data_IF_197974470400
#
_entry.id   IF_197974470400
#
_cell.length_a   1.000
_cell.length_b   1.000
_cell.length_c   1.000
_cell.angle_alpha   90.00
_cell.angle_beta   90.00
_cell.angle_gamma   90.00
#
_symmetry.space_group_name_H-M   'P 1'
#
loop_
_entity.id
_entity.type
_entity.pdbx_description
1 polymer ?
#
# COMPACT_ATOMS: atom_id res chain seq x y z
N UNK A 1 11.63 -33.40 9.30
CA UNK A 1 12.46 -33.27 6.95
C UNK A 1 10.90 -32.43 6.63
N UNK A 2 11.18 -30.86 6.91
CA UNK A 2 10.23 -30.03 6.11
C UNK A 2 11.08 -29.85 4.32
N UNK A 3 10.62 -30.21 3.42
CA UNK A 3 11.21 -29.54 2.47
C UNK A 3 11.59 -28.14 2.03
N UNK A 4 12.45 -27.61 1.82
CA UNK A 4 12.88 -26.40 1.24
C UNK A 4 12.29 -25.68 0.39
N UNK A 5 11.24 -24.87 0.90
CA UNK A 5 10.79 -23.90 -0.25
C UNK A 5 11.70 -23.70 -1.51
N UNK A 6 10.97 -24.43 -2.19
CA UNK A 6 11.70 -23.89 -3.67
C UNK A 6 11.38 -23.00 -4.62
N UNK A 7 11.40 -21.84 -4.32
CA UNK A 7 10.72 -20.90 -5.46
C UNK A 7 10.59 -20.68 -7.06
N UNK A 8 9.67 -20.70 -7.81
CA UNK A 8 9.56 -21.19 -9.24
C UNK A 8 9.12 -19.81 -9.56
N UNK A 9 9.78 -19.14 -10.42
CA UNK A 9 8.67 -18.51 -11.21
C UNK A 9 7.98 -18.83 -12.23
N UNK A 10 7.85 -19.71 -12.51
CA UNK A 10 7.08 -20.24 -12.86
C UNK A 10 5.61 -20.67 -12.41
N UNK A 11 5.38 -20.89 -11.38
CA UNK A 11 4.10 -21.22 -10.12
C UNK A 11 3.12 -20.65 -10.60
N UNK A 12 1.94 -20.75 -10.58
CA UNK A 12 0.83 -20.12 -10.84
C UNK A 12 0.26 -19.83 -9.52
N UNK A 13 0.83 -20.42 -8.32
CA UNK A 13 0.70 -20.01 -7.24
C UNK A 13 1.84 -19.22 -6.20
N UNK A 14 2.37 -18.97 -7.01
CA UNK A 14 4.16 -18.13 -6.57
C UNK A 14 4.24 -17.25 -4.83
N UNK A 15 2.68 -16.40 -4.91
CA UNK A 15 2.67 -15.85 -4.14
C UNK A 15 1.84 -16.30 -2.55
N UNK A 16 1.43 -17.30 -2.93
CA UNK A 16 0.80 -18.17 -1.69
C UNK A 16 2.15 -18.75 -1.43
N UNK A 17 3.18 -19.98 -2.46
CA UNK A 17 4.31 -20.01 -2.00
C UNK A 17 5.53 -19.22 -0.89
N UNK A 18 5.31 -17.73 -1.28
CA UNK A 18 6.03 -16.72 -0.73
C UNK A 18 5.36 -16.41 0.70
N UNK A 19 4.26 -16.30 0.93
CA UNK A 19 3.20 -16.55 2.09
C UNK A 19 3.71 -17.50 3.23
N UNK A 20 3.82 -18.53 2.59
CA UNK A 20 4.42 -20.48 3.31
C UNK A 20 5.84 -19.75 3.84
N UNK A 21 6.57 -19.15 3.28
CA UNK A 21 8.11 -18.80 3.61
C UNK A 21 7.88 -18.08 4.94
N UNK A 22 7.12 -17.45 5.15
CA UNK A 22 7.04 -16.34 6.33
C UNK A 22 6.21 -16.85 7.34
N UNK A 23 5.41 -18.23 7.18
CA UNK A 23 5.09 -18.56 8.47
C UNK A 23 5.29 -19.21 9.44
N UNK A 24 6.74 -18.96 9.60
CA UNK A 24 7.70 -19.15 10.60
C UNK A 24 7.75 -18.11 11.35
N UNK A 25 7.28 -16.39 10.94
CA UNK A 25 7.29 -15.77 11.63
C UNK A 25 6.24 -15.41 11.96
N UNK A 26 5.27 -14.92 10.82
CA UNK A 26 3.67 -14.15 10.69
C UNK A 26 2.87 -14.90 10.74
N UNK A 27 1.27 -15.35 11.06
CA UNK A 27 0.51 -16.04 11.09
C UNK A 27 -0.83 -15.54 10.84
N UNK A 28 -1.91 -15.76 9.98
CA UNK A 28 -2.75 -14.99 9.45
C UNK A 28 -2.63 -13.04 9.08
N UNK A 29 -1.63 -13.19 8.09
CA UNK A 29 -1.57 -11.79 7.78
C UNK A 29 -1.15 -11.80 6.48
N UNK A 30 -1.67 -12.73 5.47
CA UNK A 30 -1.35 -13.15 4.39
C UNK A 30 -1.47 -12.26 3.34
N UNK A 31 -2.47 -11.69 2.89
CA UNK A 31 -2.49 -10.75 2.28
C UNK A 31 -1.74 -9.70 2.68
N UNK A 32 -1.32 -8.89 3.56
CA UNK A 32 -0.86 -7.69 4.42
C UNK A 32 0.72 -8.71 3.90
N UNK A 33 1.20 -9.43 4.09
CA UNK A 33 2.80 -10.10 3.37
C UNK A 33 2.66 -10.52 2.00
N UNK A 34 1.90 -10.22 1.07
CA UNK A 34 1.42 -10.36 -0.50
C UNK A 34 1.68 -8.86 -0.48
N UNK A 35 0.62 -7.98 -0.36
CA UNK A 35 0.93 -6.53 -0.71
C UNK A 35 2.34 -6.06 -0.19
N UNK A 36 2.58 -5.98 1.15
CA UNK A 36 3.97 -5.33 1.55
C UNK A 36 5.28 -6.45 0.46
N UNK A 37 5.33 -7.63 -0.02
CA UNK A 37 6.08 -7.77 -0.49
C UNK A 37 6.29 -6.99 -2.29
N UNK A 38 4.75 -7.15 -2.98
CA UNK A 38 4.45 -6.50 -3.94
C UNK A 38 5.17 -5.05 -3.82
N UNK A 39 4.89 -4.32 -2.90
CA UNK A 39 5.53 -3.12 -2.66
C UNK A 39 7.11 -3.15 -2.83
N UNK A 40 7.64 -3.95 -2.06
CA UNK A 40 9.17 -4.04 -2.02
C UNK A 40 9.26 -4.77 -3.65
N UNK A 41 9.02 -5.40 -4.41
CA UNK A 41 9.81 -5.70 -5.74
C UNK A 41 9.56 -4.73 -6.42
N UNK A 42 8.29 -4.16 -6.51
CA UNK A 42 7.86 -3.14 -7.28
C UNK A 42 9.20 -1.66 -7.42
N UNK A 43 9.90 -1.61 -6.03
CA UNK A 43 11.48 -0.93 -6.26
C UNK A 43 12.06 -1.06 -7.33
N UNK A 44 12.35 -1.50 -8.45
CA UNK A 44 13.11 -2.08 -9.30
C UNK A 44 12.37 -1.58 -10.83
N UNK A 45 11.17 -1.80 -10.27
CA UNK A 45 10.53 -1.20 -11.77
C UNK A 45 10.63 0.35 -11.76
N UNK A 46 9.70 0.74 -13.38
CA UNK A 46 9.59 1.75 -13.67
C UNK A 46 8.87 2.74 -12.73
N UNK A 47 9.23 3.80 -12.60
CA UNK A 47 8.97 4.66 -11.89
C UNK A 47 7.03 4.76 -11.63
N UNK A 48 6.38 4.93 -12.62
CA UNK A 48 5.48 4.88 -12.51
C UNK A 48 4.48 3.26 -11.56
N UNK A 49 5.05 2.51 -11.81
CA UNK A 49 4.63 1.13 -11.12
C UNK A 49 4.64 0.86 -9.78
N UNK A 50 5.62 1.71 -9.33
CA UNK A 50 6.33 1.92 -7.90
C UNK A 50 4.76 1.67 -6.92
N UNK A 51 4.96 1.38 -5.56
CA UNK A 51 3.83 1.14 -5.00
C UNK A 51 4.48 1.65 -3.20
N UNK A 52 4.57 2.00 -2.88
CA UNK A 52 4.58 2.48 -1.21
C UNK A 52 3.42 2.22 -0.41
N UNK A 53 3.73 1.74 0.47
CA UNK A 53 2.60 1.66 1.57
C UNK A 53 2.76 2.29 3.67
N UNK A 54 1.52 2.64 3.41
CA UNK A 54 1.35 3.31 5.35
C UNK A 54 0.44 1.94 5.79
N UNK A 55 0.72 1.28 6.89
CA UNK A 55 0.64 0.22 8.17
C UNK A 55 0.04 1.09 9.00
N UNK A 56 -1.00 1.14 9.02
CA UNK A 56 -1.79 1.54 10.36
C UNK A 56 -2.36 0.68 11.11
N UNK A 57 -2.35 0.67 12.80
CA UNK A 57 -3.08 0.01 13.66
C UNK A 57 -2.74 0.36 15.26
N UNK A 58 -3.15 -0.06 16.27
CA UNK A 58 -3.17 0.21 17.50
C UNK A 58 -2.33 -0.23 18.01
N UNK A 59 -1.28 0.11 19.13
CA UNK A 59 0.13 0.22 19.44
C UNK A 59 0.35 -1.48 20.17
N UNK A 60 1.55 -2.33 19.87
CA UNK A 60 1.63 -3.79 19.88
C UNK A 60 0.48 -4.48 19.01
N UNK A 61 -0.24 -4.36 17.94
CA UNK A 61 -0.60 -5.14 16.93
C UNK A 61 0.43 -5.78 16.28
N UNK A 62 1.75 -5.47 16.35
CA UNK A 62 1.87 -6.63 15.04
C UNK A 62 2.66 -5.63 14.58
N UNK A 63 2.53 -4.28 13.88
CA UNK A 63 3.20 -3.97 12.43
C UNK A 63 4.59 -3.78 12.25
N UNK A 64 5.38 -3.51 13.35
CA UNK A 64 6.59 -3.42 13.04
C UNK A 64 7.19 -4.75 13.20
N UNK A 65 6.50 -6.01 13.48
CA UNK A 65 7.07 -7.32 13.49
C UNK A 65 6.55 -8.01 11.83
N UNK A 66 5.55 -7.68 11.08
CA UNK A 66 4.99 -7.76 9.88
C UNK A 66 5.98 -7.07 9.10
N UNK A 67 6.23 -5.64 9.33
CA UNK A 67 7.10 -4.80 8.37
C UNK A 67 8.58 -5.59 8.26
N UNK A 68 9.10 -5.72 9.04
CA UNK A 68 10.62 -5.80 9.40
C UNK A 68 10.62 -7.32 8.93
N UNK A 69 9.77 -8.35 9.44
CA UNK A 69 9.73 -9.51 8.82
C UNK A 69 9.62 -9.94 7.07
N UNK A 70 9.12 -9.11 6.40
CA UNK A 70 8.89 -8.90 4.93
C UNK A 70 9.51 -8.14 4.34
N UNK A 71 10.97 -7.48 4.61
CA UNK A 71 12.03 -6.43 4.35
C UNK A 71 12.84 -7.35 4.78
N UNK A 72 12.93 -8.65 5.42
CA UNK A 72 14.27 -9.08 5.76
C UNK A 72 14.98 -9.61 4.20
N UNK A 73 14.55 -10.13 3.40
CA UNK A 73 15.15 -10.37 1.81
C UNK A 73 15.25 -9.64 1.13
N UNK A 74 14.96 -8.01 1.81
CA UNK A 74 15.59 -6.73 0.57
C UNK A 74 16.36 -6.18 1.40
N UNK A 75 17.03 -6.52 2.55
CA UNK A 75 17.79 -6.13 3.11
C UNK A 75 19.21 -4.92 3.23
N UNK A 76 19.80 -5.52 1.66
CA UNK A 76 20.64 -4.53 1.07
C UNK A 76 20.05 -3.42 0.21
N UNK A 77 18.39 -3.43 0.13
CA UNK A 77 17.96 -2.44 -0.50
C UNK A 77 17.54 -1.05 0.12
N UNK A 78 17.19 -1.98 1.58
CA UNK A 78 16.33 -1.20 2.82
C UNK A 78 17.12 -0.27 3.38
N UNK A 79 16.50 1.26 3.65
CA UNK A 79 16.96 2.37 4.41
C UNK A 79 16.28 2.73 5.31
N UNK A 80 17.21 2.16 6.62
CA UNK A 80 15.91 2.44 7.89
C UNK A 80 16.18 3.74 8.75
N UNK A 81 14.91 4.57 8.66
CA UNK A 81 15.15 5.11 9.87
C UNK A 81 14.17 5.35 11.00
N UNK A 82 14.60 5.67 12.41
CA UNK A 82 13.50 6.02 13.47
C UNK A 82 12.93 6.86 12.98
N UNK A 83 13.49 8.21 12.76
CA UNK A 83 13.88 9.63 12.83
C UNK A 83 14.81 9.89 11.27
N UNK A 84 14.73 11.30 10.71
CA UNK A 84 16.06 11.75 10.30
C UNK A 84 15.52 13.56 10.52
N UNK A 85 16.46 14.01 10.32
CA UNK A 85 16.25 15.64 9.60
C UNK A 85 16.38 16.06 8.41
N UNK A 86 15.37 16.73 7.94
CA UNK A 86 15.52 17.64 6.49
C UNK A 86 16.41 17.58 5.72
N UNK A 87 17.61 18.06 7.02
CA UNK A 87 19.31 18.40 5.94
C UNK A 87 20.29 16.89 6.25
N UNK A 88 19.61 16.15 6.59
CA UNK A 88 20.19 14.87 6.63
C UNK A 88 19.85 14.07 4.95
N UNK A 89 18.53 14.45 5.31
CA UNK A 89 17.50 13.91 3.72
C UNK A 89 18.62 14.46 2.66
N UNK A 90 18.53 15.40 2.93
CA UNK A 90 19.17 16.65 1.39
C UNK A 90 20.70 16.42 1.22
N UNK A 91 21.14 15.86 1.76
CA UNK A 91 22.52 15.75 1.84
C UNK A 91 23.14 13.69 1.36
N UNK A 92 21.93 13.68 1.04
CA UNK A 92 22.14 11.59 0.74
C UNK A 92 23.03 11.51 -1.23
N UNK A 93 24.24 11.10 -0.51
CA UNK A 93 24.79 10.75 -2.11
C UNK A 93 23.86 9.69 -2.88
N UNK A 94 23.71 8.75 -2.39
CA UNK A 94 22.88 7.71 -2.76
C UNK A 94 21.44 7.62 -3.71
N UNK A 95 21.68 7.36 -5.00
CA UNK A 95 20.22 7.14 -5.92
C UNK A 95 19.27 6.32 -4.98
N UNK A 96 18.20 7.12 -4.85
CA UNK A 96 17.02 6.52 -4.51
C UNK A 96 16.34 5.54 -5.20
N UNK A 97 16.73 5.79 -6.78
CA UNK A 97 15.76 4.81 -7.52
C UNK A 97 16.40 2.80 -7.23
N UNK A 98 15.56 2.33 -6.78
CA UNK A 98 15.97 0.58 -6.21
C UNK A 98 15.51 0.71 -4.85
N UNK A 99 15.39 1.70 -4.49
CA UNK A 99 15.88 1.91 -2.63
C UNK A 99 14.17 1.63 -2.19
N UNK A 100 14.37 0.74 -0.98
CA UNK A 100 13.19 0.73 -0.11
C UNK A 100 13.52 2.16 1.24
N UNK A 101 12.88 3.05 1.46
CA UNK A 101 12.97 4.19 2.70
C UNK A 101 11.81 3.64 3.43
N UNK A 102 12.61 2.38 4.71
CA UNK A 102 11.59 2.24 6.09
C UNK A 102 11.41 3.46 7.04
N UNK A 103 10.21 3.98 7.29
CA UNK A 103 10.45 5.09 8.33
C UNK A 103 9.19 4.65 9.66
N UNK A 104 10.19 4.23 10.70
CA UNK A 104 8.78 3.92 11.68
C UNK A 104 8.10 4.84 12.53
N UNK A 105 6.75 4.88 12.85
CA UNK A 105 6.09 5.97 13.63
C UNK A 105 6.18 6.63 13.33
N UNK A 106 5.22 6.84 11.93
CA UNK A 106 4.82 8.50 11.02
C UNK A 106 3.96 8.94 12.44
N UNK A 107 3.50 10.12 12.78
CA UNK A 107 3.17 11.15 13.44
C UNK A 107 2.60 12.04 13.15
N UNK A 108 1.69 12.87 13.11
CA UNK A 108 1.21 14.56 12.85
C UNK A 108 1.45 15.34 13.55
N UNK A 109 1.77 14.79 15.05
CA UNK A 109 1.87 16.26 15.86
C UNK A 109 2.56 15.17 17.28
N UNK A 110 3.91 15.50 16.79
CA UNK A 110 5.16 15.61 17.65
C UNK A 110 5.69 16.94 17.61
N UNK A 111 5.50 17.60 18.91
CA UNK A 111 5.67 18.34 18.90
C UNK A 111 7.76 19.18 18.30
N UNK A 112 8.40 18.44 17.84
CA UNK A 112 9.55 18.31 16.82
C UNK A 112 9.35 18.85 15.43
N UNK A 113 7.57 18.42 15.17
CA UNK A 113 7.38 18.93 13.66
C UNK A 113 7.93 17.48 12.84
N UNK A 114 7.45 16.60 12.17
CA UNK A 114 7.89 15.67 11.38
C UNK A 114 7.88 16.53 9.74
N UNK A 115 9.36 17.52 10.34
CA UNK A 115 10.05 17.99 8.77
C UNK A 115 10.03 17.45 7.69
N UNK A 116 10.48 15.97 8.33
CA UNK A 116 11.38 14.73 7.37
C UNK A 116 10.06 14.72 6.07
N UNK A 117 8.95 14.56 6.81
CA UNK A 117 8.15 14.00 5.65
C UNK A 117 7.92 15.54 4.33
N UNK A 118 7.70 16.19 4.55
CA UNK A 118 7.44 17.81 3.74
C UNK A 118 8.57 17.82 2.20
N UNK A 119 9.72 17.32 3.43
CA UNK A 119 10.82 17.51 1.57
C UNK A 119 10.56 15.87 0.95
N UNK A 120 10.32 14.76 1.97
CA UNK A 120 10.05 13.09 0.97
C UNK A 120 9.37 13.22 0.24
N UNK A 121 8.07 14.31 0.16
CA UNK A 121 6.78 14.38 -0.78
C UNK A 121 7.76 14.55 -2.20
N UNK A 122 8.32 15.62 -2.79
CA UNK A 122 8.93 16.01 -3.73
C UNK A 122 9.75 14.94 -4.36
N UNK A 123 10.72 14.27 -3.68
CA UNK A 123 11.22 12.66 -3.63
C UNK A 123 9.99 11.77 -4.05
N UNK A 124 8.62 11.23 -3.55
CA UNK A 124 8.33 10.74 -3.72
C UNK A 124 7.37 10.93 -5.31
N UNK A 125 7.04 12.24 -5.25
CA UNK A 125 6.59 12.36 -6.70
C UNK A 125 6.83 12.86 -7.62
N UNK A 126 8.29 13.70 -7.52
CA UNK A 126 9.16 14.46 -9.02
C UNK A 126 10.36 13.32 -9.22
N UNK A 127 10.38 12.70 -8.15
CA UNK A 127 11.68 11.92 -8.15
C UNK A 127 13.09 12.56 -8.15
N UNK A 128 13.03 14.27 -7.47
CA UNK A 128 14.38 14.64 -7.09
C UNK A 128 13.80 15.82 -6.21
N UNK A 129 15.17 15.65 -5.43
CA UNK A 129 14.82 16.67 -3.99
C UNK A 129 15.75 17.77 -4.21
N UNK A 130 15.89 18.70 -4.81
CA UNK A 130 16.58 20.33 -4.74
C UNK A 130 16.81 21.78 -3.69
N UNK A 131 17.85 21.48 -2.93
CA UNK A 131 17.47 22.37 -1.92
C UNK A 131 18.98 23.27 -1.94
N UNK A 132 18.49 24.79 -2.06
CA UNK A 132 19.79 25.37 -2.01
C UNK A 132 19.99 25.65 -0.71
N UNK A 133 20.99 26.10 0.01
CA UNK A 133 21.77 26.74 0.77
C UNK A 133 23.08 27.44 0.73
N UNK A 134 23.14 28.11 2.09
CA UNK A 134 24.66 29.17 2.19
C UNK A 134 25.24 28.48 2.84
N UNK A 135 26.81 27.61 2.34
CA UNK A 135 27.69 27.49 3.21
C UNK A 135 28.94 28.33 3.35
N UNK A 136 29.63 28.46 4.26
CA UNK A 136 31.10 29.43 4.24
C UNK A 136 32.47 28.18 3.58
N UNK A 137 33.01 29.20 2.60
CA UNK A 137 34.36 28.58 2.28
C UNK A 137 35.24 28.43 3.40
N UNK A 138 36.14 27.83 2.74
CA UNK A 138 37.29 27.94 3.54
C UNK A 138 38.50 29.34 4.32
N UNK A 139 37.84 30.12 3.15
CA UNK A 139 38.05 31.90 3.44
C UNK A 139 37.14 32.31 4.40
N UNK A 140 36.14 31.76 4.97
CA UNK A 140 34.97 32.29 5.31
C UNK A 140 33.51 33.01 4.74
N UNK A 141 33.84 33.19 3.59
CA UNK A 141 32.91 33.91 2.87
C UNK A 141 31.63 32.60 2.52
N UNK A 142 30.58 33.13 2.56
CA UNK A 142 29.21 32.85 2.54
C UNK A 142 29.19 32.29 0.62
N UNK A 143 28.82 30.99 0.58
CA UNK A 143 28.99 30.86 -0.52
C UNK A 143 27.36 30.09 -1.00
N UNK A 144 26.91 30.09 -2.31
CA UNK A 144 25.59 29.17 -2.87
C UNK A 144 26.10 27.41 -2.60
N UNK A 145 25.73 27.18 -2.32
CA UNK A 145 25.19 25.50 -2.68
C UNK A 145 24.05 24.93 -2.66
N UNK A 146 24.11 24.21 -3.99
CA UNK A 146 23.05 23.40 -4.34
C UNK A 146 23.28 21.63 -3.47
N UNK A 147 22.47 21.20 -3.38
CA UNK A 147 22.16 19.58 -2.73
C UNK A 147 21.01 19.05 -3.37
N UNK A 148 21.44 18.17 -3.82
CA UNK A 148 20.32 17.36 -4.49
C UNK A 148 20.32 15.68 -4.50
N UNK A 149 19.08 15.24 -4.36
CA UNK A 149 19.01 13.81 -4.04
C UNK A 149 17.84 13.45 -5.27
N UNK A 150 18.54 11.82 -6.09
CA UNK A 150 17.73 11.63 -7.14
C UNK A 150 16.76 10.47 -6.84
N UNK A 151 16.12 10.47 -7.45
CA UNK A 151 15.08 9.02 -7.42
C UNK A 151 13.61 8.81 -6.66
N UNK A 152 13.42 7.76 -7.03
CA UNK A 152 11.78 7.77 -6.37
C UNK A 152 11.66 6.50 -5.58
N UNK A 153 12.06 6.48 -4.40
CA UNK A 153 11.76 5.05 -3.48
C UNK A 153 10.78 4.54 -3.24
N UNK A 154 10.49 3.37 -2.60
CA UNK A 154 9.13 2.38 -2.35
C UNK A 154 9.65 3.09 -1.09
N UNK A 155 8.42 4.38 -0.44
CA UNK A 155 8.14 4.47 0.86
C UNK A 155 7.13 3.26 1.64
N UNK A 156 7.88 2.34 2.99
CA UNK A 156 7.09 1.72 3.84
C UNK A 156 7.14 2.27 4.99
N UNK A 157 5.83 2.78 5.86
CA UNK A 157 6.17 3.36 6.96
C UNK A 157 5.00 2.56 8.30
N UNK A 158 5.01 3.01 9.51
CA UNK A 158 4.33 2.33 10.41
C UNK A 158 3.74 3.52 11.13
N UNK A 159 2.14 3.79 11.53
CA UNK A 159 1.54 4.44 12.51
C UNK A 159 1.00 3.86 13.46
N UNK A 160 0.93 4.15 14.84
CA UNK A 160 -0.23 4.25 15.76
C UNK A 160 -1.09 5.18 15.38
N UNK A 161 -0.88 6.01 14.88
CA UNK A 161 -2.14 7.09 14.59
C UNK A 161 -2.79 7.39 13.45
N UNK A 162 -4.39 7.20 13.76
CA UNK A 162 -4.81 7.35 11.90
C UNK A 162 -4.88 8.17 11.62
N UNK A 163 -4.95 9.71 12.14
CA UNK A 163 -5.03 10.44 11.27
C UNK A 163 -3.58 11.33 10.75
N UNK A 164 -3.37 10.29 9.44
CA UNK A 164 -1.90 10.65 8.78
C UNK A 164 -2.07 12.20 8.31
N UNK A 165 -1.26 12.82 7.88
CA UNK A 165 -1.41 14.07 6.91
C UNK A 165 -1.51 13.15 5.55
N UNK A 166 -2.64 14.15 4.66
CA UNK A 166 -3.79 13.50 3.44
C UNK A 166 -2.59 13.43 2.33
N UNK A 167 -1.39 14.37 2.22
CA UNK A 167 -0.38 14.58 1.41
C UNK A 167 0.14 12.98 1.26
N UNK A 168 0.78 12.23 2.41
CA UNK A 168 1.49 11.21 2.46
C UNK A 168 0.43 9.79 1.88
N UNK A 169 -1.03 9.76 2.46
CA UNK A 169 -2.08 8.90 2.17
C UNK A 169 -2.29 9.33 0.38
N UNK A 170 -2.17 10.03 0.07
CA UNK A 170 -2.42 9.91 -1.46
C UNK A 170 -1.31 9.71 -1.95
N UNK A 171 0.08 9.31 -1.77
CA UNK A 171 0.69 8.94 -2.54
C UNK A 171 1.34 7.14 -1.97
N UNK A 172 0.21 6.72 -1.15
CA UNK A 172 0.35 5.54 -0.38
C UNK A 172 -0.40 4.59 -0.10
N UNK A 173 -0.60 3.25 -0.65
CA UNK A 173 -1.56 2.20 -0.44
C UNK A 173 -1.23 2.22 1.45
N UNK A 174 -3.33 2.30 2.10
CA UNK A 174 -3.09 2.45 3.32
C UNK A 174 -4.04 1.08 3.92
N UNK A 175 -2.56 0.30 4.62
CA UNK A 175 -2.69 -1.03 5.19
C UNK A 175 -2.99 -1.36 6.84
N UNK A 176 -4.50 -2.26 6.64
CA UNK A 176 -4.13 -2.25 8.35
C UNK A 176 -4.15 -3.76 8.50
N UNK A 177 -3.13 -3.94 9.41
CA UNK A 177 -3.09 -5.06 10.38
C UNK A 177 -4.04 -6.20 10.91
N UNK A 178 -4.46 -7.30 10.78
CA UNK A 178 -5.93 -7.73 11.60
C UNK A 178 -5.85 -7.47 13.53
N UNK A 179 -6.54 -6.93 13.57
CA UNK A 179 -6.80 -6.65 15.26
C UNK A 179 -7.86 -7.18 16.19
N UNK A 180 -8.69 -8.25 15.22
CA UNK A 180 -9.37 -9.20 15.83
C UNK A 180 -9.12 -10.28 16.87
N UNK A 181 -9.86 -10.44 17.91
CA UNK A 181 -9.57 -11.64 18.76
C UNK A 181 -9.07 -12.39 18.05
N UNK A 182 -9.96 -12.91 17.49
CA UNK A 182 -9.59 -14.26 16.17
C UNK A 182 -7.94 -14.51 15.70
N UNK A 183 -7.33 -13.24 15.55
CA UNK A 183 -6.54 -13.42 15.43
C UNK A 183 -5.39 -13.04 16.40
N UNK A 184 -5.78 -12.46 17.75
CA UNK A 184 -4.71 -12.44 18.32
C UNK A 184 -4.60 -13.61 19.35
N UNK A 185 -5.93 -14.55 19.04
CA UNK A 185 -6.12 -15.56 19.73
C UNK A 185 -4.56 -16.79 19.12
N UNK A 186 -4.82 -16.64 17.21
CA UNK A 186 -3.61 -17.07 16.55
C UNK A 186 -2.33 -16.80 16.81
N UNK A 187 -1.97 -15.91 16.99
CA UNK A 187 -0.56 -14.91 17.23
C UNK A 187 -0.11 -15.60 18.65
N UNK A 188 -0.95 -15.97 20.13
CA UNK A 188 -0.54 -15.98 20.82
C UNK A 188 -0.47 -17.51 20.76
N UNK A 189 -1.29 -17.90 20.51
CA UNK A 189 -0.80 -19.94 20.11
C UNK A 189 0.49 -20.01 19.14
N UNK A 190 0.45 -19.20 18.45
CA UNK A 190 2.11 -19.42 17.35
C UNK A 190 3.29 -18.96 18.42
N UNK A 191 3.09 -17.79 19.59
CA UNK A 191 4.25 -17.39 20.18
C UNK A 191 4.35 -18.76 20.99
N UNK A 192 2.93 -18.94 21.70
CA UNK A 192 3.47 -20.27 22.92
C UNK A 192 4.47 -21.22 22.43
N UNK A 193 3.79 -21.74 21.10
CA UNK A 193 4.36 -22.76 19.91
C UNK A 193 5.82 -22.61 19.77
N UNK A 194 6.56 -21.41 19.73
CA UNK A 194 8.00 -20.74 19.66
C UNK A 194 8.35 -20.71 20.66
N UNK A 195 7.93 -20.97 21.88
CA UNK A 195 8.87 -21.39 23.46
C UNK A 195 8.88 -22.46 23.77
N UNK A 196 7.98 -23.37 22.86
CA UNK A 196 7.67 -25.14 23.29
C UNK A 196 8.69 -25.72 22.68
N UNK A 197 9.03 -25.55 21.32
CA UNK A 197 10.39 -26.10 20.75
C UNK A 197 11.27 -25.48 20.45
N UNK A 198 12.43 -26.06 20.33
CA UNK A 198 13.83 -25.34 20.00
C UNK A 198 14.21 -24.82 18.99
N UNK A 199 14.83 -23.86 18.90
CA UNK A 199 14.73 -22.91 17.64
C UNK A 199 15.26 -23.28 16.69
N UNK A 200 16.17 -24.54 16.66
CA UNK A 200 17.13 -25.09 15.91
C UNK A 200 16.16 -25.81 14.80
N UNK A 201 14.75 -26.07 15.32
CA UNK A 201 13.56 -26.77 14.19
C UNK A 201 12.87 -25.57 13.75
N UNK A 202 13.12 -24.68 13.85
CA UNK A 202 12.55 -23.15 12.74
C UNK A 202 13.65 -23.05 11.87
N UNK A 203 12.47 -23.18 10.53
CA UNK A 203 13.38 -22.80 9.22
C UNK A 203 13.30 -21.91 8.86
N UNK A 204 12.74 -20.94 9.88
CA UNK A 204 13.16 -19.30 9.02
C UNK A 204 14.06 -19.16 8.39
N UNK A 205 15.42 -19.50 8.90
CA UNK A 205 17.27 -18.89 8.15
C UNK A 205 16.79 -19.86 7.09
N UNK A 206 16.57 -20.52 6.52
CA UNK A 206 16.64 -21.83 5.73
C UNK A 206 15.53 -20.53 4.72
N UNK A 207 14.48 -20.04 4.82
CA UNK A 207 13.33 -20.10 3.50
C UNK A 207 14.04 -18.29 3.76
N UNK A 208 14.17 -17.87 4.47
CA UNK A 208 14.86 -16.25 4.22
C UNK A 208 15.83 -16.50 3.15
N UNK A 209 16.60 -17.58 3.13
CA UNK A 209 17.91 -18.18 2.52
C UNK A 209 17.04 -17.91 0.64
N UNK A 210 15.85 -18.40 0.55
CA UNK A 210 15.03 -18.81 -0.82
C UNK A 210 14.27 -17.64 -1.01
N UNK A 211 13.86 -16.79 0.08
CA UNK A 211 13.04 -15.44 -0.43
C UNK A 211 14.32 -14.53 -1.07
N UNK A 212 15.45 -14.60 -0.52
CA UNK A 212 16.84 -13.59 -0.91
C UNK A 212 16.80 -14.21 -2.11
N UNK A 213 17.29 -15.09 -2.54
CA UNK A 213 17.32 -15.43 -3.72
C UNK A 213 16.24 -15.19 -5.23
N UNK A 214 14.80 -15.05 -4.01
CA UNK A 214 13.72 -14.91 -5.31
C UNK A 214 13.62 -13.63 -5.73
N UNK A 215 14.02 -12.79 -4.70
CA UNK A 215 13.93 -10.97 -4.25
C UNK A 215 14.84 -10.87 -5.60
N UNK A 216 16.38 -11.55 -5.66
CA UNK A 216 17.46 -10.89 -6.38
C UNK A 216 17.02 -11.26 -7.46
N UNK A 217 16.49 -12.69 -7.57
CA UNK A 217 15.61 -12.77 -9.34
C UNK A 217 14.83 -11.87 -9.70
N UNK A 218 13.54 -11.32 -9.02
CA UNK A 218 12.79 -10.18 -9.33
C UNK A 218 13.62 -8.67 -9.72
N UNK A 219 14.84 -8.57 -8.96
CA UNK A 219 15.74 -7.54 -9.14
C UNK A 219 16.28 -7.54 -10.55
N UNK A 220 16.33 -8.84 -10.94
CA UNK A 220 17.30 -8.92 -12.20
C UNK A 220 16.20 -8.72 -13.37
N UNK A 221 15.45 -9.62 -13.07
CA UNK A 221 14.16 -9.32 -13.86
C UNK A 221 13.66 -8.30 -14.51
N UNK A 222 13.55 -7.23 -13.38
CA UNK A 222 12.96 -5.92 -13.20
C UNK A 222 14.22 -4.60 -14.32
N UNK A 223 15.44 -5.37 -14.82
CA UNK A 223 16.27 -4.17 -15.04
C UNK A 223 15.53 -4.34 -16.78
N UNK A 224 15.14 -5.34 -17.52
CA UNK A 224 15.00 -5.08 -18.64
C UNK A 224 13.16 -4.79 -18.96
N UNK A 225 12.76 -4.71 -17.72
CA UNK A 225 11.31 -4.13 -17.77
C UNK A 225 11.16 -2.49 -17.87
N UNK A 226 10.67 -2.28 -19.04
CA UNK A 226 10.15 -0.81 -19.50
C UNK A 226 8.96 -0.16 -19.43
N UNK A 227 8.30 -1.23 -19.46
CA UNK A 227 6.64 -1.21 -19.26
C UNK A 227 5.79 -2.15 -18.67
N UNK A 228 4.58 -2.22 -17.88
CA UNK A 228 3.52 -2.66 -17.92
C UNK A 228 2.10 -2.10 -18.21
N UNK A 229 1.38 -3.07 -19.07
CA UNK A 229 0.40 -2.22 -19.97
C UNK A 229 -0.98 -3.09 -19.53
N UNK A 230 -1.99 -2.60 -18.64
CA UNK A 230 -3.27 -3.44 -19.12
C UNK A 230 -4.24 -2.42 -19.97
N UNK A 231 -4.33 -3.81 -20.88
CA UNK A 231 -5.19 -3.66 -22.39
C UNK A 231 -6.33 -3.42 -22.17
N UNK A 232 -7.37 -4.07 -21.10
CA UNK A 232 -8.52 -4.23 -20.45
C UNK A 232 -9.09 -3.03 -19.48
N UNK A 233 -8.24 -1.76 -19.47
CA UNK A 233 -8.09 -0.88 -18.99
C UNK A 233 -9.55 -0.11 -18.99
N UNK A 234 -9.71 0.34 -19.98
CA UNK A 234 -10.89 0.80 -20.71
C UNK A 234 -12.26 0.13 -20.04
N UNK A 235 -12.46 -0.63 -19.59
CA UNK A 235 -13.61 -1.48 -19.18
C UNK A 235 -14.00 -1.16 -17.84
N UNK A 236 -12.59 -0.89 -16.94
CA UNK A 236 -12.74 -0.44 -15.51
C UNK A 236 -13.48 1.01 -15.56
N UNK A 237 -13.63 1.83 -16.96
CA UNK A 237 -13.89 2.88 -16.42
C UNK A 237 -14.91 3.22 -15.97
N UNK A 238 -15.97 2.42 -16.09
CA UNK A 238 -17.95 2.46 -15.82
C UNK A 238 -17.88 1.89 -14.48
N UNK A 239 -16.95 1.17 -13.55
CA UNK A 239 -16.85 0.82 -12.51
C UNK A 239 -15.98 1.43 -11.62
N UNK A 240 -15.23 2.40 -11.76
CA UNK A 240 -14.34 3.48 -11.13
C UNK A 240 -15.54 4.61 -10.59
N UNK A 241 -15.68 4.87 -9.48
CA UNK A 241 -16.11 6.11 -8.73
C UNK A 241 -15.72 7.58 -9.30
N UNK A 242 -16.63 8.40 -9.69
CA UNK A 242 -16.43 9.43 -10.66
C UNK A 242 -16.59 10.63 -9.59
N UNK A 243 -16.82 10.47 -8.12
CA UNK A 243 -17.65 11.23 -7.06
C UNK A 243 -16.59 12.30 -6.45
N UNK A 244 -15.13 11.54 -5.93
CA UNK A 244 -14.33 12.54 -5.52
C UNK A 244 -13.12 12.63 -6.24
N UNK A 245 -12.76 13.32 -6.87
CA UNK A 245 -11.47 13.77 -7.25
C UNK A 245 -10.06 13.35 -6.71
N UNK A 246 -10.10 12.47 -6.08
CA UNK A 246 -9.01 11.98 -4.93
C UNK A 246 -9.14 10.58 -5.63
N UNK A 247 -9.79 10.10 -6.41
CA UNK A 247 -9.63 8.95 -6.95
C UNK A 247 -8.76 8.84 -8.73
N UNK A 248 -8.41 10.34 -8.69
CA UNK A 248 -7.53 10.23 -9.87
C UNK A 248 -5.77 10.29 -9.20
N UNK A 249 -5.79 10.04 -8.13
CA UNK A 249 -4.46 9.77 -7.18
C UNK A 249 -4.95 8.33 -6.69
N UNK A 250 -5.67 7.49 -6.54
CA UNK A 250 -5.93 6.37 -5.71
C UNK A 250 -5.99 5.39 -6.97
N UNK A 251 -6.39 5.68 -7.85
CA UNK A 251 -7.14 4.46 -9.27
C UNK A 251 -5.10 4.55 -9.56
N UNK A 252 -4.49 4.91 -9.98
CA UNK A 252 -2.95 4.20 -10.24
C UNK A 252 -2.64 3.20 -9.16
N UNK A 253 -2.94 3.32 -8.15
CA UNK A 253 -2.40 2.51 -7.20
C UNK A 253 -2.42 1.37 -7.69
N UNK A 254 -4.06 1.28 -7.62
CA UNK A 254 -4.89 0.01 -7.98
C UNK A 254 -4.01 -1.12 -9.13
N UNK A 255 -4.12 -0.30 -10.14
CA UNK A 255 -3.62 -0.18 -11.28
C UNK A 255 -2.12 -0.98 -11.11
N UNK A 256 -1.26 -0.06 -10.35
CA UNK A 256 0.02 -0.90 -10.27
C UNK A 256 -0.53 -1.65 -9.17
N UNK A 257 -1.10 -1.93 -8.72
CA UNK A 257 -1.17 -3.55 -7.78
C UNK A 257 -1.51 -4.34 -8.78
N UNK A 258 -2.16 -3.92 -10.15
CA UNK A 258 -2.28 -5.30 -11.16
C UNK A 258 -1.12 -5.55 -12.17
N UNK A 259 -0.36 -4.47 -12.56
CA UNK A 259 0.61 -4.36 -12.94
C UNK A 259 2.28 -5.28 -12.07
N UNK A 260 1.98 -5.06 -11.06
CA UNK A 260 2.90 -5.81 -10.60
C UNK A 260 3.22 -7.03 -9.77
N UNK A 261 1.72 -7.73 -9.59
CA UNK A 261 0.96 -8.86 -9.55
C UNK A 261 1.39 -9.59 -11.25
N UNK A 262 1.12 -9.10 -12.41
CA UNK A 262 1.83 -9.41 -13.52
C UNK A 262 3.48 -9.49 -13.50
N UNK A 263 4.14 -8.77 -13.19
CA UNK A 263 5.11 -8.73 -12.91
C UNK A 263 5.53 -9.67 -12.05
N UNK A 264 5.01 -10.86 -11.10
CA UNK A 264 5.08 -11.28 -10.29
C UNK A 264 4.84 -13.09 -10.66
N UNK A 265 3.99 -13.06 -12.25
CA UNK A 265 3.91 -13.80 -12.77
C UNK A 265 4.63 -13.94 -14.44
N UNK A 266 5.30 -13.01 -14.24
CA UNK A 266 6.06 -12.72 -15.62
C UNK A 266 6.13 -13.56 -16.50
N UNK A 267 7.25 -15.22 -15.77
CA UNK A 267 7.11 -16.43 -16.65
C UNK A 267 5.85 -16.40 -17.80
N UNK A 268 4.36 -16.49 -17.39
CA UNK A 268 3.61 -17.23 -17.36
C UNK A 268 2.76 -15.91 -18.17
N UNK A 269 3.67 -14.37 -19.08
CA UNK A 269 2.45 -13.84 -19.34
C UNK A 269 3.60 -13.10 -20.69
N UNK A 270 2.34 -12.57 -21.62
CA UNK A 270 3.01 -12.25 -22.75
C UNK A 270 3.59 -10.94 -22.87
N UNK A 271 4.75 -11.13 -23.03
CA UNK A 271 5.44 -9.64 -23.24
C UNK A 271 5.69 -8.96 -24.90
N UNK A 272 5.88 -7.91 -25.09
CA UNK A 272 6.58 -7.69 -26.33
C UNK A 272 8.09 -7.00 -26.02
N UNK A 273 8.47 -7.62 -26.73
CA UNK A 273 10.19 -7.23 -26.74
C UNK A 273 10.27 -6.36 -27.69
N UNK A 274 11.22 -5.25 -27.60
CA UNK A 274 11.74 -3.99 -28.19
C UNK A 274 12.93 -4.79 -28.66
N UNK A 275 13.27 -5.19 -30.24
CA UNK A 275 14.19 -5.94 -30.77
C UNK A 275 15.44 -4.78 -30.89
N UNK A 276 14.98 -3.67 -30.45
CA UNK A 276 16.30 -2.42 -31.11
C UNK A 276 17.09 -2.41 -29.42
N UNK A 277 16.62 -3.23 -28.68
CA UNK A 277 17.28 -3.57 -27.41
C UNK A 277 17.54 -1.97 -26.86
N UNK A 278 18.16 -1.88 -25.67
CA UNK A 278 18.61 -0.72 -25.11
C UNK A 278 20.41 -0.26 -24.29
N UNK A 279 21.18 0.20 -24.60
CA UNK A 279 22.15 0.50 -23.65
C UNK A 279 21.93 0.49 -22.53
N UNK A 280 22.41 -0.56 -21.47
CA UNK A 280 22.25 -0.32 -20.26
C UNK A 280 24.11 -0.30 -19.82
N UNK A 281 23.91 0.68 -18.86
CA UNK A 281 25.61 0.78 -18.48
C UNK A 281 25.78 -0.67 -17.06
N UNK A 282 26.76 -0.92 -17.54
CA UNK A 282 27.01 -2.72 -16.82
C UNK A 282 27.82 -2.19 -15.51
N UNK A 283 28.69 -0.89 -15.48
CA UNK A 283 29.33 -0.80 -14.66
C UNK A 283 29.91 0.59 -14.21
N UNK A 284 30.74 0.50 -13.07
CA UNK A 284 31.06 1.94 -12.54
C UNK A 284 32.28 2.54 -13.42
N UNK A 285 32.73 2.22 -14.30
CA UNK A 285 33.60 2.59 -15.82
C UNK A 285 32.69 3.17 -17.16
N UNK A 286 31.22 2.95 -16.64
CA UNK A 286 30.90 3.16 -18.43
C UNK A 286 30.36 2.71 -19.65
N UNK A 287 30.99 0.93 -19.19
CA UNK A 287 30.53 -0.20 -20.12
C UNK A 287 29.44 -0.38 -20.12
N UNK A 288 28.72 -0.35 -21.54
CA UNK A 288 27.35 -0.48 -22.15
C UNK A 288 27.14 -1.66 -22.21
N UNK A 289 26.17 -2.85 -22.13
CA UNK A 289 25.59 -3.70 -22.78
C UNK A 289 24.13 -3.35 -23.36
N UNK A 290 24.15 -4.45 -24.54
CA UNK A 290 22.87 -3.71 -25.31
C UNK A 290 21.98 -5.40 -25.06
N UNK A 291 20.82 -4.72 -24.26
CA UNK A 291 19.93 -5.67 -23.41
C UNK A 291 18.85 -5.50 -24.70
N UNK A 292 18.14 -6.43 -24.80
CA UNK A 292 16.55 -6.35 -25.18
C UNK A 292 15.40 -5.97 -23.90
N UNK A 293 14.82 -4.82 -24.56
CA UNK A 293 13.29 -4.25 -23.06
C UNK A 293 12.22 -5.20 -23.36
N UNK A 294 11.48 -5.20 -22.49
CA UNK A 294 10.29 -5.87 -22.37
C UNK A 294 8.99 -5.30 -21.94
N UNK A 295 7.92 -5.34 -22.76
CA UNK A 295 6.77 -4.60 -21.92
C UNK A 295 5.71 -5.63 -21.55
N UNK A 296 5.35 -5.91 -20.48
CA UNK A 296 4.47 -6.99 -20.10
C UNK A 296 3.05 -6.69 -20.21
N UNK A 297 2.29 -7.53 -20.89
CA UNK A 297 0.69 -7.22 -20.93
C UNK A 297 0.01 -8.14 -19.69
N UNK A 298 -0.49 -7.44 -18.45
CA UNK A 298 -1.48 -7.70 -17.72
C UNK A 298 -2.40 -8.55 -18.47
N UNK A 299 -3.00 -9.44 -17.59
CA UNK A 299 -4.23 -10.26 -17.99
C UNK A 299 -5.44 -9.64 -16.55
N UNK A 300 -6.91 -10.41 -17.28
CA UNK A 300 -7.95 -10.25 -16.19
C UNK A 300 -7.88 -10.86 -15.13
N UNK A 301 -6.67 -12.16 -14.99
CA UNK A 301 -6.73 -12.58 -13.86
C UNK A 301 -5.70 -11.75 -13.12
N UNK A 302 -4.80 -11.44 -13.08
CA UNK A 302 -3.29 -10.64 -12.75
C UNK A 302 -4.89 -9.12 -11.59
N UNK A 303 -5.24 -8.67 -12.11
CA UNK A 303 -6.60 -7.88 -11.76
C UNK A 303 -7.00 -8.28 -10.64
N UNK A 304 -7.85 -9.46 -11.12
CA UNK A 304 -9.05 -10.22 -10.13
C UNK A 304 -7.74 -10.76 -8.65
N UNK A 305 -6.61 -11.24 -8.73
CA UNK A 305 -5.78 -11.22 -7.98
C UNK A 305 -5.59 -9.72 -7.46
N UNK A 306 -5.18 -8.82 -7.64
CA UNK A 306 -4.56 -7.99 -7.56
C UNK A 306 -5.41 -7.22 -6.26
N UNK A 307 -7.11 -7.74 -6.80
CA UNK A 307 -8.26 -6.54 -5.96
C UNK A 307 -8.23 -7.90 -4.63
N UNK A 308 -7.86 -9.49 -4.80
CA UNK A 308 -8.40 -10.36 -3.92
C UNK A 308 -7.22 -10.09 -2.73
N UNK A 309 -6.10 -9.49 -3.09
CA UNK A 309 -5.03 -9.24 -2.08
C UNK A 309 -5.30 -8.09 -1.09
N UNK A 310 -5.33 -7.18 -2.05
CA UNK A 310 -5.90 -5.93 -1.68
C UNK A 310 -6.92 -6.09 -0.75
N UNK A 311 -8.04 -6.54 -0.93
CA UNK A 311 -9.55 -6.89 0.18
C UNK A 311 -9.87 -5.05 0.50
N UNK A 312 -9.99 -5.32 1.69
CA UNK A 312 -10.43 -4.15 2.45
C UNK A 312 -9.29 -2.50 2.25
N UNK A 313 -8.32 -3.08 1.96
CA UNK A 313 -6.95 -1.78 2.07
C UNK A 313 -7.46 -0.89 0.60
N UNK A 314 -7.79 -1.30 -0.52
CA UNK A 314 -8.68 -0.61 -1.72
C UNK A 314 -9.79 0.62 -1.02
N UNK A 315 -10.64 -0.32 -0.25
CA UNK A 315 -11.68 0.79 0.46
C UNK A 315 -11.24 1.18 1.29
N UNK A 316 -10.11 0.70 2.12
CA UNK A 316 -9.26 1.85 3.35
C UNK A 316 -8.48 3.23 2.33
N UNK A 317 -8.08 2.73 1.48
CA UNK A 317 -7.34 3.82 0.72
C UNK A 317 -7.70 5.29 -0.40
N UNK A 318 -9.31 4.32 -0.65
CA UNK A 318 -9.51 5.47 -1.29
C UNK A 318 -10.83 6.18 -0.37
N UNK A 319 -11.35 5.98 0.90
CA UNK A 319 -11.81 6.72 1.54
C UNK A 319 -10.77 7.37 2.34
N UNK A 320 -9.70 7.09 2.67
CA UNK A 320 -8.29 7.55 3.29
C UNK A 320 -8.91 7.18 4.94
N UNK A 321 -9.49 5.83 5.30
CA UNK A 321 -9.95 5.68 6.72
C UNK A 321 -10.21 4.53 6.98
N UNK A 322 -9.46 4.09 8.10
CA UNK A 322 -8.87 2.19 8.62
C UNK A 322 -10.00 1.57 8.66
N UNK A 323 -9.74 0.57 8.25
CA UNK A 323 -11.27 -0.73 8.35
C UNK A 323 -11.55 -0.40 9.63
N UNK A 324 -10.84 -0.70 10.98
CA UNK A 324 -11.76 -0.42 12.66
C UNK A 324 -12.41 1.10 12.10
N UNK A 325 -12.39 1.93 11.58
CA UNK A 325 -13.12 3.15 11.78
C UNK A 325 -14.20 2.99 10.61
N UNK A 326 -14.16 2.14 9.63
CA UNK A 326 -15.27 1.80 8.61
C UNK A 326 -16.35 0.86 9.77
N UNK A 327 -16.01 0.36 10.33
CA UNK A 327 -16.91 -0.99 11.44
C UNK A 327 -17.44 0.07 12.54
N UNK A 328 -16.43 1.15 12.78
CA UNK A 328 -16.70 2.11 13.82
C UNK A 328 -17.91 2.56 13.38
N UNK A 329 -17.87 3.32 12.04
CA UNK A 329 -19.23 4.02 11.25
C UNK A 329 -20.37 3.43 11.14
N UNK A 330 -20.26 1.55 11.07
CA UNK A 330 -21.75 0.56 10.43
C UNK A 330 -22.17 1.10 12.40
N UNK A 331 -21.95 0.15 13.29
CA UNK A 331 -22.00 0.34 14.63
C UNK A 331 -22.52 1.93 14.59
N UNK A 332 -22.15 2.82 14.72
CA UNK A 332 -22.48 3.96 14.60
C UNK A 332 -23.71 4.66 13.97
N UNK A 333 -24.08 4.04 12.45
CA UNK A 333 -25.27 3.75 12.11
C UNK A 333 -26.55 2.64 12.49
N UNK A 334 -25.94 2.24 13.05
CA UNK A 334 -26.97 1.01 13.84
C UNK A 334 -27.95 1.69 14.71
N UNK A 335 -26.58 2.24 15.99
CA UNK A 335 -27.17 2.96 17.05
C UNK A 335 -28.14 4.35 17.18
N UNK A 336 -27.40 5.20 15.59
CA UNK A 336 -28.51 5.80 15.27
C UNK A 336 -29.71 5.72 14.52
N UNK A 337 -29.96 4.67 13.90
CA UNK A 337 -31.52 4.45 12.93
C UNK A 337 -31.68 3.65 15.10
N UNK A 338 -31.70 2.94 15.66
CA UNK A 338 -32.22 2.69 17.14
C UNK A 338 -32.77 3.94 17.45
N UNK A 339 -32.15 5.11 17.37
CA UNK A 339 -32.72 6.16 18.50
C UNK A 339 -33.84 7.02 17.53
N UNK A 340 -33.53 7.08 16.41
CA UNK A 340 -34.62 8.05 15.29
C UNK A 340 -35.89 6.47 15.35
N UNK A 341 -35.99 5.06 15.57
CA UNK A 341 -36.73 4.68 15.68
C UNK A 341 -37.79 4.77 17.04
N UNK A 342 -36.80 4.39 18.04
CA UNK A 342 -37.26 5.10 19.35
C UNK A 342 -38.18 6.36 19.40
N UNK A 343 -37.85 7.07 19.18
CA UNK A 343 -38.27 8.40 19.14
C UNK A 343 -39.44 8.59 18.30
N UNK A 344 -39.51 8.09 17.61
CA UNK A 344 -40.29 7.81 15.96
C UNK A 344 -41.82 7.48 16.98
N UNK A 345 -41.60 6.42 17.46
CA UNK A 345 -42.95 5.53 18.19
C UNK A 345 -43.37 6.60 19.84
N UNK A 346 -42.08 7.00 20.53
CA UNK A 346 -43.04 7.90 21.02
C UNK A 346 -43.68 9.37 20.96
N UNK A 347 -43.61 9.88 19.75
CA UNK A 347 -43.94 10.98 19.36
C UNK A 347 -45.46 10.49 18.68
N UNK A 348 -45.99 9.58 18.82
CA UNK A 348 -47.67 9.27 18.25
C UNK A 348 -48.76 9.72 19.30
N UNK A 349 -48.50 10.62 20.61
CA UNK A 349 -49.22 10.93 21.65
C UNK A 349 -49.06 12.71 21.66
N UNK A 350 -48.85 13.30 20.65
CA UNK A 350 -48.72 14.38 20.75
C UNK A 350 -49.25 15.43 19.57
N UNK A 351 -50.84 15.50 19.57
CA UNK A 351 -50.94 16.57 18.38
C UNK A 351 -50.29 17.15 17.84
N UNK A 352 -50.25 17.70 16.31
CA UNK A 352 -50.32 18.85 15.63
C UNK A 352 -48.93 20.03 15.95
N UNK A 353 -47.82 19.44 15.65
CA UNK A 353 -46.76 20.72 14.71
C UNK A 353 -45.93 20.51 14.53
N UNK A 354 -44.98 20.48 13.41
CA UNK A 354 -44.16 20.55 12.60
C UNK A 354 -43.17 18.84 12.20
N UNK A 355 -42.49 19.21 11.36
CA UNK A 355 -41.75 18.26 10.74
C UNK A 355 -40.22 18.29 11.63
N UNK A 356 -39.78 18.10 12.53
CA UNK A 356 -39.01 18.06 13.61
C UNK A 356 -38.97 16.86 14.11
N UNK A 357 -37.80 15.81 12.69
CA UNK A 357 -37.07 14.33 13.26
C UNK A 357 -36.20 15.14 14.25
N UNK A 358 -36.48 15.12 15.30
CA UNK A 358 -35.59 14.77 16.44
C UNK A 358 -34.13 14.68 16.18
N UNK A 359 -33.36 15.09 15.56
CA UNK A 359 -31.97 14.71 15.82
C UNK A 359 -31.43 14.14 16.69
N UNK A 360 -31.57 13.21 17.32
CA UNK A 360 -30.47 12.83 18.50
C UNK A 360 -29.42 11.93 18.00
N UNK A 361 -27.94 12.95 18.22
CA UNK A 361 -26.82 12.63 18.01
C UNK A 361 -26.45 11.94 19.34
N UNK A 362 -24.99 10.98 18.95
CA UNK A 362 -24.52 9.60 19.70
C UNK A 362 -24.10 10.03 20.70
N UNK A 363 -23.45 10.00 21.34
CA UNK A 363 -22.25 10.07 22.62
C UNK A 363 -21.21 9.41 22.21
N UNK A 364 -19.83 9.94 22.45
CA UNK A 364 -18.34 8.72 22.57
C UNK A 364 -18.83 7.67 23.70
N UNK A 365 -20.06 7.94 24.73
CA UNK A 365 -20.26 6.98 26.16
C UNK A 365 -21.15 5.66 25.47
N UNK A 366 -22.13 6.10 24.63
CA UNK A 366 -23.16 5.10 24.44
C UNK A 366 -22.71 4.17 23.39
N UNK A 367 -21.59 5.02 22.11
CA UNK A 367 -21.22 4.02 21.39
C UNK A 367 -19.95 3.23 22.57
N UNK A 368 -19.33 3.24 22.96
CA UNK A 368 -18.18 2.55 24.06
C UNK A 368 -18.79 1.48 24.84
N UNK A 369 -20.17 1.55 25.18
CA UNK A 369 -21.12 0.72 25.66
C UNK A 369 -21.64 -0.60 24.81
N UNK A 370 -21.37 -0.32 23.63
CA UNK A 370 -22.07 -1.16 22.57
C UNK A 370 -20.34 -2.04 21.95
N UNK A 371 -19.47 -1.09 21.59
CA UNK A 371 -17.82 -1.24 20.69
C UNK A 371 -17.08 -1.96 21.79
N UNK A 372 -17.40 -1.86 23.04
CA UNK A 372 -16.62 -2.65 24.08
C UNK A 372 -15.15 -1.95 24.42
N UNK A 373 -15.05 -0.87 23.51
CA UNK A 373 -13.88 -0.34 23.73
C UNK A 373 -13.25 1.14 24.24
N UNK A 374 -12.34 1.14 24.35
CA UNK A 374 -12.22 2.39 25.71
C UNK A 374 -12.39 3.35 25.19
N UNK A 375 -12.82 4.59 25.65
CA UNK A 375 -13.27 5.77 25.68
C UNK A 375 -12.40 6.71 24.23
N UNK A 376 -10.75 6.55 24.72
CA UNK A 376 -9.98 7.08 23.99
C UNK A 376 -9.62 6.43 22.39
N UNK A 377 -9.87 4.95 22.35
CA UNK A 377 -9.84 4.52 21.19
C UNK A 377 -10.97 4.39 20.19
N UNK A 378 -12.43 4.93 21.00
CA UNK A 378 -13.36 5.39 20.44
C UNK A 378 -13.36 6.81 19.80
N UNK A 379 -12.64 7.68 20.79
CA UNK A 379 -12.36 9.03 20.55
C UNK A 379 -11.56 8.71 18.80
N UNK A 380 -10.48 8.35 19.29
CA UNK A 380 -9.98 8.40 17.69
C UNK A 380 -10.18 7.65 16.69
N UNK A 381 -11.13 6.67 16.28
CA UNK A 381 -12.00 6.63 14.94
C UNK A 381 -12.94 7.81 14.52
N UNK A 382 -13.84 7.65 15.60
CA UNK A 382 -14.74 9.21 15.47
C UNK A 382 -13.93 10.30 14.72
N UNK A 383 -12.93 10.31 15.25
CA UNK A 383 -11.71 11.81 15.22
C UNK A 383 -11.38 11.71 13.55
N UNK A 384 -11.34 10.13 12.83
CA UNK A 384 -11.30 9.59 11.61
C UNK A 384 -12.34 10.08 10.74
N UNK A 385 -13.51 9.55 10.87
CA UNK A 385 -14.82 9.82 10.52
C UNK A 385 -15.47 11.16 10.21
N UNK A 386 -14.78 12.09 11.61
CA UNK A 386 -14.99 13.42 11.77
C UNK A 386 -14.02 14.08 10.66
N UNK A 387 -12.48 13.92 10.61
CA UNK A 387 -11.68 14.67 9.22
C UNK A 387 -11.86 14.43 8.35
N UNK A 388 -12.91 13.27 7.69
CA UNK A 388 -13.07 12.59 5.92
C UNK A 388 -14.92 13.47 6.31
N UNK A 389 -15.13 13.27 6.82
CA UNK A 389 -16.84 14.15 6.76
C UNK A 389 -17.42 13.30 6.74
N UNK A 390 -17.31 11.78 7.39
CA UNK A 390 -18.87 11.04 7.47
C UNK A 390 -19.03 11.03 8.83
N UNK A 391 -19.38 12.01 9.35
CA UNK A 391 -19.62 12.61 10.53
C UNK A 391 -19.77 13.63 10.98
N UNK A 392 -20.13 14.33 12.29
CA UNK A 392 -20.18 16.04 12.00
C UNK A 392 -20.63 16.08 13.78
N UNK A 393 -20.09 17.04 14.36
CA UNK A 393 -20.20 16.61 15.82
C UNK A 393 -20.75 18.14 16.22
N UNK A 394 -21.39 18.37 17.33
CA UNK A 394 -21.52 19.42 17.63
C UNK A 394 -21.89 19.28 19.31
N UNK A 395 -21.90 20.40 20.00
CA UNK A 395 -21.75 20.63 21.48
C UNK A 395 -22.78 21.17 22.06
N UNK A 396 -23.33 20.28 22.74
CA UNK A 396 -24.76 20.17 23.77
C UNK A 396 -24.52 21.36 24.89
N UNK A 397 -25.48 22.32 25.67
CA UNK A 397 -25.40 22.38 26.74
C UNK A 397 -25.09 21.88 27.76
N UNK A 398 -25.15 20.51 28.22
CA UNK A 398 -24.71 19.85 28.79
C UNK A 398 -22.64 19.87 28.40
N UNK A 399 -22.20 20.33 27.81
CA UNK A 399 -20.85 20.72 27.23
C UNK A 399 -20.07 19.20 26.56
N UNK A 400 -21.01 18.37 26.58
CA UNK A 400 -21.01 16.94 25.83
C UNK A 400 -20.94 16.91 24.42
N UNK A 401 -19.98 16.26 23.55
CA UNK A 401 -19.98 16.10 22.16
C UNK A 401 -21.06 15.36 21.70
N UNK A 402 -21.98 15.57 20.91
CA UNK A 402 -22.62 14.91 20.11
C UNK A 402 -22.23 14.39 18.63
N UNK A 403 -22.78 13.37 18.35
CA UNK A 403 -22.23 13.12 16.44
C UNK A 403 -23.13 13.11 15.71
N UNK A 404 -23.59 12.99 14.26
CA UNK A 404 -24.43 13.08 13.27
C UNK A 404 -23.98 12.39 12.14
N UNK A 405 -24.59 11.62 11.37
CA UNK A 405 -24.05 11.45 10.44
C UNK A 405 -24.32 12.31 8.86
N UNK A 406 -23.55 12.57 8.20
CA UNK A 406 -23.00 13.66 7.36
C UNK A 406 -23.48 13.78 6.18
N UNK A 407 -24.48 12.17 5.72
CA UNK A 407 -25.14 11.56 4.34
C UNK A 407 -23.99 11.23 3.56
N UNK A 408 -23.02 11.17 3.47
CA UNK A 408 -21.44 10.91 2.64
C UNK A 408 -21.29 9.41 3.09
N UNK A 409 -21.36 8.55 1.59
CA UNK A 409 -21.46 7.32 1.80
C UNK A 409 -19.96 6.94 1.67
N UNK A 410 -19.39 5.48 1.90
CA UNK A 410 -17.92 4.77 1.78
C UNK A 410 -18.39 4.53 0.12
N UNK A 411 -17.23 5.19 -0.75
CA UNK A 411 -16.75 4.88 -2.01
C UNK A 411 -16.25 3.35 -2.08
N UNK A 412 -16.74 2.68 -2.41
CA UNK A 412 -16.20 1.33 -3.14
C UNK A 412 -16.40 0.77 -4.48
N UNK A 413 -15.16 0.01 -4.94
CA UNK A 413 -15.20 -0.21 -6.34
C UNK A 413 -15.85 -1.70 -6.45
N UNK A 414 -16.83 -2.18 -7.01
CA UNK A 414 -17.29 -3.08 -7.22
C UNK A 414 -17.03 -3.65 -8.57
N UNK A 415 -15.66 -4.83 -8.02
CA UNK A 415 -15.38 -5.86 -9.12
C UNK A 415 -16.01 -6.70 -9.10
N UNK A 416 -16.93 -6.85 -10.05
CA UNK A 416 -17.77 -8.38 -10.42
C UNK A 416 -16.34 -8.84 -11.56
N UNK A 417 -16.80 -10.11 -12.05
CA UNK A 417 -15.89 -10.68 -12.86
C UNK A 417 -15.30 -9.68 -14.31
N UNK A 418 -14.08 -9.56 -14.71
CA UNK A 418 -14.03 -9.09 -15.87
C UNK A 418 -13.53 -9.42 -16.73
N UNK A 419 -14.82 -9.87 -18.12
CA UNK A 419 -14.14 -10.54 -19.25
C UNK A 419 -13.46 -10.07 -20.03
N UNK A 420 -12.44 -10.30 -20.61
CA UNK A 420 -11.50 -9.66 -21.54
C UNK A 420 -11.43 -11.28 -22.22
N UNK A 421 -11.57 -10.89 -24.01
CA UNK A 421 -11.53 -12.35 -24.58
C UNK A 421 -10.68 -12.33 -25.46
N UNK A 422 -9.68 -13.59 -25.34
CA UNK A 422 -8.72 -13.25 -26.62
C UNK A 422 -9.06 -12.67 -27.79
N UNK A 423 -10.09 -12.52 -28.37
CA UNK A 423 -10.01 -11.63 -29.23
C UNK A 423 -9.99 -10.33 -29.45
N UNK A 424 -9.97 -9.82 -28.58
CA UNK A 424 -10.06 -8.40 -28.14
C UNK A 424 -8.45 -8.27 -27.22
N UNK A 425 -7.69 -8.64 -26.48
CA UNK A 425 -6.42 -9.13 -26.81
C UNK A 425 -5.75 -9.07 -27.79
N UNK A 426 -5.82 -10.16 -28.72
CA UNK A 426 -5.37 -9.56 -30.63
C UNK A 426 -5.42 -8.52 -31.29
N UNK A 427 -6.52 -8.24 -30.72
CA UNK A 427 -7.17 -6.44 -31.45
C UNK A 427 -6.37 -5.68 -31.37
N UNK A 428 -6.22 -5.22 -29.41
CA UNK A 428 -5.05 -4.33 -28.66
C UNK A 428 -4.06 -4.86 -29.40
N UNK A 429 -3.36 -6.16 -29.74
CA UNK A 429 -1.92 -5.97 -29.95
C UNK A 429 -1.87 -5.92 -31.54
N UNK A 430 -2.71 -6.47 -32.29
CA UNK A 430 -2.60 -5.78 -33.84
C UNK A 430 -2.43 -4.28 -33.92
N UNK A 431 -3.30 -3.15 -32.83
CA UNK A 431 -3.16 -1.65 -32.88
C UNK A 431 -2.60 -1.28 -32.29
N UNK A 432 -1.88 -2.23 -31.64
CA UNK A 432 -0.96 -1.46 -30.70
C UNK A 432 1.31 -1.66 -31.34
N UNK A 433 0.89 -2.92 -32.21
CA UNK A 433 2.39 -3.64 -32.74
C UNK A 433 2.23 -3.59 -34.05
N UNK A 434 1.13 -2.84 -35.06
CA UNK A 434 1.04 -2.93 -36.83
C UNK A 434 2.03 -1.93 -36.72
N UNK A 435 2.06 -0.58 -36.67
CA UNK A 435 2.96 0.19 -37.53
C UNK A 435 4.69 -0.05 -36.87
N UNK A 436 4.79 -0.62 -35.82
CA UNK A 436 6.30 -0.67 -35.54
C UNK A 436 6.94 -2.21 -35.56
N UNK A 437 7.71 -2.07 -36.66
CA UNK A 437 8.28 -3.62 -37.05
C UNK A 437 9.64 -3.91 -36.09
N UNK A 438 9.65 -2.84 -34.94
CA UNK A 438 10.76 -3.07 -34.09
C UNK A 438 10.46 -3.93 -32.95
N UNK A 439 9.45 -4.15 -33.07
CA UNK A 439 7.97 -4.80 -31.84
C UNK A 439 8.00 -6.50 -31.93
N UNK A 440 8.00 -7.22 -30.97
CA UNK A 440 7.90 -8.32 -31.30
C UNK A 440 7.17 -9.19 -30.00
N UNK A 441 5.91 -9.70 -30.60
CA UNK A 441 5.35 -10.42 -29.04
C UNK A 441 6.04 -11.72 -28.91
N UNK A 442 6.37 -11.50 -27.75
CA UNK A 442 7.10 -13.05 -27.20
C UNK A 442 6.33 -13.50 -26.21
N UNK A 443 6.51 -15.10 -25.69
CA UNK A 443 6.31 -15.51 -24.56
C UNK A 443 7.55 -16.36 -23.82
N UNK A 444 7.95 -15.30 -22.34
CA UNK A 444 8.85 -15.44 -22.27
C UNK A 444 9.02 -17.04 -21.64
N UNK A 445 9.79 -17.68 -22.29
CA UNK A 445 10.14 -19.45 -21.95
C UNK A 445 11.31 -18.55 -20.57
N UNK A 446 11.44 -19.20 -18.96
CA UNK A 446 12.28 -18.90 -17.97
C UNK A 446 13.52 -18.80 -18.17
N UNK A 447 13.88 -18.89 -19.62
CA UNK A 447 15.49 -18.68 -19.71
C UNK A 447 16.16 -17.60 -20.59
N UNK A 448 14.95 -16.83 -21.37
CA UNK A 448 15.70 -15.62 -22.30
C UNK A 448 15.61 -14.56 -21.69
N UNK A 449 14.97 -13.97 -20.26
CA UNK A 449 15.30 -12.62 -19.74
C UNK A 449 16.46 -12.67 -19.23
N UNK A 450 17.78 -13.63 -18.97
CA UNK A 450 18.89 -13.32 -19.36
C UNK A 450 19.85 -14.37 -20.18
N UNK A 451 19.67 -13.58 -21.49
CA UNK A 451 20.65 -14.46 -22.59
C UNK A 451 21.57 -13.13 -23.48
#
# INVERSE_FOLDING_TARGET
>A
MTKSLDYKITDTDILSKIVAGYHSKIVGEENNIKLLWLACISKDLPKRNRLSAIITSQSSAGKSNLVNSVLMPFHEDVIDFTDYTPAFLSRQEVIMNGKILKMEQIERTNDKKQVSISNLKFLLTEGVLKIGLVDKNEKGKNVPKTLQVNGIPVFISTSTNYNIDPETLNRTLLMQVDESEFQTKKVISHIINSYEHLSVNNNWNNDLKELEKLARLFKEHAKQIRDIVVPFGRKLESKIPVSDVTIRRDLPKILNLTCVVAFTHIANRTCIRNNNGEQFIDDQFGNTEKYYTYTIIAEPSDFQEAIKIAGTTITQTINKINQSSIEMYEKFMDVYRQKISENSISGQNTTLDNDNIIDVGITIKELTKITYLSQNRTRELMSQLLTNGFVSREKTKSREFEYYPTGKKFENIKFDELDYTKEELEKWVKKEISENKELEIVYPKNSVFVS
#
